data_IF_513678214374
#
_entry.id   IF_513678214374
#
_cell.length_a   1.000
_cell.length_b   1.000
_cell.length_c   1.000
_cell.angle_alpha   90.00
_cell.angle_beta   90.00
_cell.angle_gamma   90.00
#
_symmetry.space_group_name_H-M   'P 1'
#
loop_
_entity.id
_entity.type
_entity.pdbx_description
1 polymer ?
#
# COMPACT_ATOMS: atom_id res chain seq x y z
N UNK A 1 -2.94 -18.74 7.19
CA UNK A 1 -2.63 -17.35 6.52
C UNK A 1 -1.99 -17.02 8.05
N UNK A 2 -0.63 -15.71 7.43
CA UNK A 2 -0.19 -15.04 8.23
C UNK A 2 -0.23 -13.35 8.30
N UNK A 3 -0.18 -13.15 9.81
CA UNK A 3 -0.22 -11.37 9.57
C UNK A 3 1.12 -11.18 8.88
N UNK A 4 1.32 -10.14 8.11
CA UNK A 4 2.31 -9.20 8.06
C UNK A 4 2.77 -8.32 8.88
N UNK A 5 4.40 -8.99 8.93
CA UNK A 5 5.14 -8.56 10.06
C UNK A 5 5.51 -7.20 9.46
N UNK A 6 6.22 -6.31 10.30
CA UNK A 6 7.26 -4.79 10.00
C UNK A 6 8.10 -5.04 9.82
N UNK A 7 8.77 -4.57 8.77
CA UNK A 7 9.84 -4.63 7.93
C UNK A 7 10.19 -5.92 6.82
N UNK A 8 9.07 -6.85 6.91
CA UNK A 8 8.90 -6.89 5.12
C UNK A 8 7.82 -6.96 4.41
N UNK A 9 7.75 -7.25 3.09
CA UNK A 9 7.67 -7.00 2.12
C UNK A 9 6.46 -7.28 1.06
N UNK A 10 5.33 -6.56 1.21
CA UNK A 10 4.39 -6.64 0.33
C UNK A 10 3.89 -6.40 -1.04
N UNK A 11 3.13 -7.21 -1.85
CA UNK A 11 2.82 -6.69 -3.02
C UNK A 11 1.07 -6.21 -3.00
N UNK A 12 0.87 -4.78 -3.35
CA UNK A 12 -0.39 -4.47 -3.89
C UNK A 12 -0.66 -4.68 -5.27
N UNK A 13 -2.07 -5.29 -5.75
CA UNK A 13 -2.53 -5.00 -7.02
C UNK A 13 -3.08 -4.04 -7.35
N UNK A 14 -2.98 -2.93 -8.57
CA UNK A 14 -3.27 -1.92 -9.05
C UNK A 14 -4.51 -2.05 -9.55
N UNK A 15 -5.63 -0.82 -9.95
CA UNK A 15 -6.50 -1.17 -10.95
C UNK A 15 -6.29 -1.52 -12.02
N UNK A 16 -4.98 -1.55 -12.58
CA UNK A 16 -4.74 -1.78 -14.30
C UNK A 16 -3.95 -3.42 -13.96
N UNK A 17 -3.98 -4.15 -12.83
CA UNK A 17 -3.50 -4.99 -12.83
C UNK A 17 -1.95 -5.67 -12.34
N UNK A 18 -1.45 -4.23 -12.38
CA UNK A 18 0.11 -4.32 -12.36
C UNK A 18 0.58 -4.67 -10.44
N UNK A 19 1.20 -5.52 -10.54
CA UNK A 19 1.59 -5.12 -8.79
C UNK A 19 2.75 -4.21 -8.69
N UNK A 20 3.07 -4.02 -7.22
CA UNK A 20 4.12 -2.90 -6.88
C UNK A 20 3.91 -3.50 -5.39
N UNK A 21 5.67 -3.50 -4.77
CA UNK A 21 6.14 -4.06 -3.79
C UNK A 21 6.31 -2.49 -2.83
N UNK A 22 5.89 -3.05 -1.47
CA UNK A 22 6.15 -1.84 -0.54
C UNK A 22 6.44 -2.70 0.92
N UNK A 23 7.59 -1.93 1.27
CA UNK A 23 7.95 -2.50 3.06
C UNK A 23 7.05 -1.98 3.97
N UNK A 24 6.52 -3.26 4.85
CA UNK A 24 5.27 -2.97 6.40
C UNK A 24 6.56 -2.04 7.33
N UNK A 25 5.63 -0.51 7.78
CA UNK A 25 6.26 -0.02 8.36
C UNK A 25 5.84 0.12 9.96
N UNK A 26 4.42 -0.20 9.54
CA UNK A 26 2.91 -0.71 10.85
C UNK A 26 2.33 -1.93 10.53
N UNK A 27 1.78 -2.51 11.27
CA UNK A 27 0.84 -3.48 10.99
C UNK A 27 -0.07 -3.25 12.23
N UNK A 28 -1.20 -2.75 12.57
CA UNK A 28 -2.22 -2.89 13.93
C UNK A 28 -3.20 -3.55 14.19
N UNK A 29 -3.90 -3.96 14.84
CA UNK A 29 -5.02 -4.54 14.60
C UNK A 29 -5.87 -4.43 14.47
N UNK A 30 -7.00 -5.13 13.35
CA UNK A 30 -8.37 -4.70 13.11
C UNK A 30 -9.18 -4.87 14.57
N UNK A 31 -10.18 -3.77 14.82
CA UNK A 31 -10.80 -3.71 16.06
C UNK A 31 -12.15 -5.01 15.99
N UNK A 32 -12.19 -6.09 15.39
CA UNK A 32 -13.07 -7.36 14.82
C UNK A 32 -11.71 -8.16 14.80
N UNK A 33 -11.74 -9.11 15.57
CA UNK A 33 -10.69 -10.20 15.62
C UNK A 33 -11.07 -11.21 14.51
N UNK A 34 -9.52 -11.69 14.28
CA UNK A 34 -9.84 -13.28 13.79
C UNK A 34 -10.02 -13.68 12.63
N UNK A 35 -10.19 -12.09 11.47
CA UNK A 35 -9.72 -12.63 10.10
C UNK A 35 -7.97 -12.17 9.72
N UNK A 36 -7.57 -13.92 9.88
CA UNK A 36 -6.02 -13.74 9.48
C UNK A 36 -5.75 -13.66 7.62
N UNK A 37 -6.92 -13.03 7.17
CA UNK A 37 -6.22 -12.50 5.58
C UNK A 37 -6.67 -10.98 5.27
N UNK A 38 -6.93 -10.40 6.38
CA UNK A 38 -7.13 -8.84 6.61
C UNK A 38 -6.18 -8.56 7.46
N UNK A 39 -5.79 -7.29 7.26
CA UNK A 39 -4.18 -6.52 7.57
C UNK A 39 -4.79 -5.10 7.76
N UNK A 40 -4.68 -4.04 8.89
CA UNK A 40 -4.39 -2.87 9.02
C UNK A 40 -2.35 -2.72 8.78
N UNK A 41 -2.61 -1.83 7.52
CA UNK A 41 -0.75 -1.82 7.63
C UNK A 41 -0.75 -0.42 7.20
N UNK A 42 0.48 0.40 7.22
CA UNK A 42 1.27 1.48 7.19
C UNK A 42 2.30 0.63 6.02
N UNK A 43 2.75 1.28 4.68
CA UNK A 43 3.79 0.38 3.89
C UNK A 43 4.88 2.00 3.59
N UNK A 44 5.69 1.51 3.62
CA UNK A 44 7.13 2.28 2.60
C UNK A 44 6.75 1.59 1.18
N UNK A 45 6.78 2.69 0.49
CA UNK A 45 7.05 2.86 -0.88
C UNK A 45 8.24 2.99 -1.41
N UNK A 46 8.25 2.17 -2.96
CA UNK A 46 9.75 2.79 -3.47
C UNK A 46 10.21 4.12 -3.78
N UNK A 47 10.89 4.73 -3.19
CA UNK A 47 11.39 5.65 -3.68
C UNK A 47 11.49 6.84 -4.88
N UNK A 48 12.21 5.55 -5.48
CA UNK A 48 12.70 5.94 -6.93
C UNK A 48 11.37 5.50 -7.94
N UNK A 49 10.41 4.75 -7.93
CA UNK A 49 9.63 4.30 -8.88
C UNK A 49 8.03 4.46 -8.43
N UNK A 50 7.94 4.50 -6.86
CA UNK A 50 6.16 5.13 -7.24
C UNK A 50 5.54 6.54 -6.56
N UNK A 51 7.37 7.43 -6.42
CA UNK A 51 6.73 8.38 -5.83
C UNK A 51 7.04 9.71 -7.09
N UNK A 52 6.14 10.94 -6.63
CA UNK A 52 6.39 11.68 -7.50
C UNK A 52 7.75 12.56 -7.41
N UNK A 53 8.46 12.78 -8.71
CA UNK A 53 10.08 12.94 -9.10
C UNK A 53 9.92 14.73 -8.57
N UNK A 54 8.89 15.32 -9.33
CA UNK A 54 8.68 16.82 -9.46
C UNK A 54 7.38 17.14 -8.82
N UNK A 55 7.56 18.72 -8.44
CA UNK A 55 5.85 19.55 -8.21
C UNK A 55 5.51 19.28 -9.38
N UNK A 56 4.09 18.60 -9.47
CA UNK A 56 3.44 18.80 -10.37
C UNK A 56 3.10 20.27 -10.65
N UNK A 57 3.71 21.55 -11.69
CA UNK A 57 3.87 22.58 -11.87
C UNK A 57 1.78 22.81 -12.22
N UNK A 58 0.98 22.23 -12.63
CA UNK A 58 -0.35 22.10 -12.97
C UNK A 58 -1.17 21.76 -12.20
N UNK A 59 -0.67 20.94 -11.12
CA UNK A 59 -1.66 20.18 -10.11
C UNK A 59 -2.65 20.86 -9.21
N UNK A 60 -3.88 20.61 -8.97
CA UNK A 60 -4.71 21.08 -8.22
C UNK A 60 -4.00 20.87 -6.85
N UNK A 61 -3.55 21.99 -6.11
CA UNK A 61 -2.89 22.20 -5.00
C UNK A 61 -3.36 21.37 -3.78
N UNK A 62 -4.95 21.27 -3.55
CA UNK A 62 -5.83 20.80 -2.78
C UNK A 62 -5.94 19.61 -2.40
N UNK A 63 -5.13 18.62 -3.53
CA UNK A 63 -4.96 17.29 -3.37
C UNK A 63 -3.38 16.56 -3.10
N UNK A 64 -2.83 16.57 -1.90
CA UNK A 64 -1.87 16.16 -1.30
C UNK A 64 -0.80 15.65 -1.75
N UNK A 65 -1.30 14.44 -2.81
CA UNK A 65 -0.94 13.88 -3.58
C UNK A 65 -0.40 13.81 -5.09
N UNK A 66 0.00 15.71 -4.86
CA UNK A 66 0.42 16.27 -6.19
C UNK A 66 1.79 16.93 -5.98
N UNK A 67 2.04 16.20 -4.42
CA UNK A 67 3.26 16.81 -4.42
C UNK A 67 4.00 16.01 -4.39
N UNK A 68 5.80 16.40 -4.63
CA UNK A 68 7.00 15.77 -4.63
C UNK A 68 7.51 14.59 -3.40
N UNK A 69 7.62 13.27 -3.46
CA UNK A 69 7.84 12.66 -2.79
C UNK A 69 6.67 11.74 -2.02
N UNK A 70 4.94 11.91 -2.26
CA UNK A 70 4.10 11.56 -2.69
C UNK A 70 3.76 10.33 -3.68
N UNK A 71 3.08 9.55 -2.95
CA UNK A 71 2.48 8.18 -3.92
C UNK A 71 1.96 8.67 -5.16
N UNK A 72 2.46 8.35 -6.45
CA UNK A 72 1.85 8.64 -7.60
C UNK A 72 0.08 8.37 -7.88
N UNK A 73 -0.59 9.06 -7.90
CA UNK A 73 -2.55 9.17 -8.26
C UNK A 73 -2.43 7.48 -8.50
N UNK A 74 -1.92 7.32 -9.64
CA UNK A 74 -2.17 6.14 -10.13
C UNK A 74 -1.88 4.78 -9.46
N UNK A 75 -1.19 5.27 -8.20
CA UNK A 75 -0.08 3.85 -7.76
C UNK A 75 -0.85 4.00 -6.39
N UNK A 76 -1.89 4.43 -5.95
CA UNK A 76 -3.14 4.37 -4.80
C UNK A 76 -3.75 3.49 -5.19
N UNK A 77 -3.83 1.97 -4.48
CA UNK A 77 -5.02 1.17 -4.89
C UNK A 77 -5.81 1.10 -3.91
N UNK A 78 -7.01 1.14 -4.05
CA UNK A 78 -8.23 1.49 -3.53
C UNK A 78 -8.54 1.02 -2.20
N UNK A 79 -8.93 1.68 -1.21
CA UNK A 79 -9.27 1.45 -0.21
C UNK A 79 -7.54 2.43 1.00
N UNK A 80 -6.50 2.50 -0.09
CA UNK A 80 -5.28 3.00 0.29
C UNK A 80 -5.58 4.72 0.39
N UNK A 81 -4.75 5.14 1.76
CA UNK A 81 -4.66 6.81 1.61
C UNK A 81 -2.99 7.06 1.50
N UNK A 82 -2.91 7.54 0.95
CA UNK A 82 -1.21 8.66 0.79
C UNK A 82 -1.03 9.77 1.34
N UNK A 83 -1.13 9.88 2.64
CA UNK A 83 -1.57 11.16 3.43
C UNK A 83 -0.31 11.51 3.79
N UNK A 84 0.91 10.92 3.99
CA UNK A 84 2.40 11.29 4.35
C UNK A 84 2.97 10.59 2.99
N UNK A 85 3.97 11.29 3.33
CA UNK A 85 5.19 11.58 1.93
C UNK A 85 5.49 10.12 1.49
N UNK A 86 5.56 9.29 1.03
CA UNK A 86 6.49 8.05 0.71
C UNK A 86 5.66 6.55 1.16
N UNK A 87 4.60 7.03 1.76
CA UNK A 87 4.02 5.97 2.69
C UNK A 87 2.20 5.98 2.01
N UNK A 88 1.86 4.51 2.29
CA UNK A 88 0.41 4.25 1.93
C UNK A 88 -0.21 3.38 3.47
N UNK A 89 -1.01 3.91 4.37
CA UNK A 89 -2.28 3.35 5.10
C UNK A 89 -3.10 3.54 4.37
N UNK A 90 -3.43 1.61 4.86
CA UNK A 90 -5.03 0.64 4.73
C UNK A 90 -5.62 0.13 5.56
N UNK A 91 -6.66 0.40 6.00
CA UNK A 91 -7.31 -0.21 7.39
C UNK A 91 -8.26 -0.73 6.96
N UNK A 92 -8.16 -1.79 5.98
CA UNK A 92 -8.70 -3.36 5.54
C UNK A 92 -7.82 -4.11 4.43
N UNK A 93 -6.86 -3.90 4.51
CA UNK A 93 -5.87 -4.53 3.66
C UNK A 93 -5.98 -6.21 3.19
N UNK A 94 -7.07 -6.96 2.24
CA UNK A 94 -7.53 -8.13 2.15
C UNK A 94 -5.96 -8.81 1.11
N UNK A 95 -5.79 -9.69 1.71
CA UNK A 95 -4.66 -10.95 1.59
C UNK A 95 -5.62 -11.65 0.04
N UNK A 96 -4.52 -11.63 -1.20
CA UNK A 96 -5.12 -12.43 -1.89
C UNK A 96 -3.85 -12.76 -2.15
N UNK A 97 -3.80 -14.39 -1.87
CA UNK A 97 -2.81 -15.20 -1.93
C UNK A 97 -1.75 -15.30 -3.39
N UNK A 98 -3.33 -15.41 -4.42
CA UNK A 98 -2.82 -15.45 -6.08
C UNK A 98 -2.19 -14.26 -6.40
N UNK A 99 -3.19 -13.57 -6.17
CA UNK A 99 -2.55 -11.80 -5.94
C UNK A 99 -3.03 -11.46 -7.69
N UNK A 100 -4.01 -12.13 -7.72
CA UNK A 100 -5.42 -11.84 -8.89
C UNK A 100 -6.20 -10.31 -9.25
N UNK A 101 -6.30 -9.94 -7.95
CA UNK A 101 -7.90 -9.14 -8.06
C UNK A 101 -7.22 -8.25 -7.77
N UNK A 102 -7.43 -6.58 -8.42
CA UNK A 102 -7.06 -5.24 -8.12
C UNK A 102 -8.03 -5.07 -6.79
N UNK A 103 -6.89 -4.29 -6.27
CA UNK A 103 -6.92 -3.73 -4.51
C UNK A 103 -6.46 -5.02 -3.57
N UNK A 104 -6.26 -5.43 -4.44
CA UNK A 104 -5.95 -6.88 -2.99
C UNK A 104 -4.33 -6.39 -2.60
N UNK A 105 -3.82 -7.32 -1.45
CA UNK A 105 -2.21 -7.27 -1.39
C UNK A 105 -2.20 -8.80 -1.27
N UNK A 106 -0.66 -9.05 -1.14
CA UNK A 106 0.23 -10.26 -0.95
C UNK A 106 1.06 -10.03 -0.81
N UNK A 107 1.31 -10.97 0.41
CA UNK A 107 2.10 -11.06 1.75
C UNK A 107 3.07 -12.30 1.28
N UNK A 108 3.72 -12.65 0.89
CA UNK A 108 4.77 -13.77 0.38
C UNK A 108 5.19 -14.82 1.97
N UNK A 109 5.53 -14.00 2.86
CA UNK A 109 5.29 -14.82 4.19
C UNK A 109 4.73 -16.14 4.65
N UNK A 110 5.04 -17.42 4.50
CA UNK A 110 4.36 -18.66 5.21
C UNK A 110 5.23 -18.41 6.50
N UNK A 111 4.77 -18.77 8.02
CA UNK A 111 4.68 -18.97 8.91
C UNK A 111 6.39 -20.25 8.89
N UNK A 112 7.50 -20.36 9.01
CA UNK A 112 8.57 -21.62 9.49
C UNK A 112 7.94 -22.07 10.59
#
# INVERSE_FOLDING_TARGET
MTRPTIGRAVHYVLANGQHRAATVVNAWPQAHGEQAYIANLTVQLDQLNDLQSDRVEEGDLSSPNSRAGYARPALVPQGATARTPGTLAVGSAKNDEDAKAPGTWHWPERDE
#
